data_IF_780821120532
#
_entry.id   IF_780821120532
#
_cell.length_a   1.000
_cell.length_b   1.000
_cell.length_c   1.000
_cell.angle_alpha   90.00
_cell.angle_beta   90.00
_cell.angle_gamma   90.00
#
_symmetry.space_group_name_H-M   'P 1'
#
loop_
_entity.id
_entity.type
_entity.pdbx_description
1 polymer ?
#
# COMPACT_ATOMS: atom_id res chain seq x y z
N UNK A 1 29.29 25.11 -0.35
CA UNK A 1 28.69 24.51 1.08
C UNK A 1 27.30 24.54 0.32
N UNK A 2 26.46 23.54 0.41
CA UNK A 2 25.23 22.88 -0.10
C UNK A 2 24.51 22.95 1.47
N UNK A 3 23.68 23.50 2.00
CA UNK A 3 22.70 23.74 2.71
C UNK A 3 21.28 22.62 2.66
N UNK A 4 21.43 21.79 2.99
CA UNK A 4 20.14 20.76 3.20
C UNK A 4 19.24 20.98 4.41
N UNK A 5 17.88 21.71 4.27
CA UNK A 5 17.45 21.34 5.36
C UNK A 5 16.53 20.06 5.97
N UNK A 6 16.50 19.59 6.78
CA UNK A 6 15.58 18.68 7.63
C UNK A 6 14.30 18.60 6.68
N UNK A 7 13.38 20.09 7.06
CA UNK A 7 12.19 19.70 6.11
C UNK A 7 12.24 19.27 5.28
N UNK A 8 13.14 19.79 3.95
CA UNK A 8 13.44 19.49 2.34
C UNK A 8 13.39 18.05 2.07
N UNK A 9 14.03 17.21 3.35
CA UNK A 9 14.59 15.88 2.79
C UNK A 9 13.03 14.83 3.82
N UNK A 10 12.22 16.09 4.46
CA UNK A 10 11.04 15.56 4.50
C UNK A 10 9.77 15.36 3.47
N UNK A 11 10.01 16.86 2.93
CA UNK A 11 8.95 16.85 1.71
C UNK A 11 8.95 16.30 1.27
N UNK A 12 10.32 15.51 0.24
CA UNK A 12 11.03 14.59 -0.72
C UNK A 12 10.57 13.62 -0.49
N UNK A 13 10.51 13.09 1.09
CA UNK A 13 10.16 11.52 1.29
C UNK A 13 8.64 11.30 1.31
N UNK A 14 7.76 12.39 1.67
CA UNK A 14 6.54 12.58 1.50
C UNK A 14 6.18 12.43 0.22
N UNK A 15 6.89 12.94 -0.80
CA UNK A 15 7.21 13.17 -1.95
C UNK A 15 6.56 11.62 -2.85
N UNK A 16 7.81 10.86 -2.24
CA UNK A 16 7.76 9.53 -2.65
C UNK A 16 6.82 8.63 -2.29
N UNK A 17 6.62 8.99 -1.07
CA UNK A 17 5.49 8.22 -0.46
C UNK A 17 4.34 8.08 -0.55
N UNK A 18 3.60 9.75 -1.01
CA UNK A 18 2.26 9.48 -1.42
C UNK A 18 2.48 9.17 -3.03
N UNK A 19 3.59 9.04 -3.76
CA UNK A 19 3.25 8.47 -5.11
C UNK A 19 3.39 6.99 -5.00
N UNK A 20 3.93 6.05 -4.26
CA UNK A 20 4.19 4.98 -3.95
C UNK A 20 2.50 4.66 -3.36
N UNK A 21 2.00 5.34 -2.37
CA UNK A 21 0.49 5.25 -2.53
C UNK A 21 -0.61 5.30 -3.51
N UNK A 22 -0.13 6.29 -4.37
CA UNK A 22 -1.01 6.62 -5.26
C UNK A 22 -0.98 4.90 -6.35
N UNK A 23 0.96 4.43 -6.38
CA UNK A 23 0.33 3.01 -7.24
C UNK A 23 -0.47 2.25 -6.86
N UNK A 24 -0.26 2.16 -5.75
CA UNK A 24 -0.92 1.00 -4.88
C UNK A 24 -2.19 0.83 -4.58
N UNK A 25 -2.76 2.20 -4.67
CA UNK A 25 -4.55 2.47 -4.40
C UNK A 25 -4.84 2.21 -5.60
N UNK A 26 -4.31 2.54 -6.79
CA UNK A 26 -4.41 1.89 -8.23
C UNK A 26 -4.70 0.28 -8.40
N UNK A 27 -3.37 -0.26 -7.61
CA UNK A 27 -3.89 -2.12 -7.94
C UNK A 27 -4.83 -2.33 -6.71
N UNK A 28 -5.52 -1.70 -5.49
CA UNK A 28 -6.46 -2.40 -4.83
C UNK A 28 -7.32 -1.93 -5.69
N UNK A 29 -7.90 -0.76 -6.37
CA UNK A 29 -8.70 -0.67 -7.14
C UNK A 29 -9.46 -1.73 -8.43
N UNK A 30 -8.18 -1.96 -9.02
CA UNK A 30 -8.03 -2.85 -10.23
C UNK A 30 -8.51 -4.24 -9.48
N UNK A 31 -8.25 -4.99 -8.46
CA UNK A 31 -8.71 -5.97 -7.77
C UNK A 31 -10.52 -5.85 -7.01
N UNK A 32 -10.43 -4.15 -7.02
CA UNK A 32 -12.10 -4.13 -6.71
C UNK A 32 -13.02 -3.95 -7.92
N UNK A 33 -12.42 -3.42 -8.71
CA UNK A 33 -12.99 -3.88 -10.50
C UNK A 33 -13.22 -4.43 -11.02
N UNK A 34 -11.94 -5.58 -10.76
CA UNK A 34 -11.78 -7.08 -11.33
C UNK A 34 -13.16 -8.33 -10.78
N UNK A 35 -13.52 -7.97 -9.22
CA UNK A 35 -14.04 -9.01 -8.73
C UNK A 35 -15.64 -8.00 -8.29
N UNK A 36 -15.71 -7.01 -8.57
CA UNK A 36 -16.62 -6.14 -8.31
C UNK A 36 -17.21 -6.28 -6.34
N UNK A 37 -16.08 -6.98 -5.14
CA UNK A 37 -16.86 -6.88 -4.13
C UNK A 37 -15.30 -6.56 -3.22
N UNK A 38 -15.62 -6.35 -1.86
CA UNK A 38 -14.02 -6.47 -0.87
C UNK A 38 -13.45 -7.29 -0.73
N UNK A 39 -12.21 -7.45 -0.28
CA UNK A 39 -11.52 -8.05 -0.13
C UNK A 39 -11.58 -9.43 0.73
N UNK A 40 -12.72 -8.79 2.06
CA UNK A 40 -13.27 -9.67 3.17
C UNK A 40 -14.29 -10.70 2.32
N UNK A 41 -14.97 -10.47 1.24
CA UNK A 41 -15.70 -10.80 0.69
C UNK A 41 -14.97 -12.10 -0.25
N UNK A 42 -13.97 -11.58 -1.15
CA UNK A 42 -13.48 -12.61 -1.73
C UNK A 42 -12.56 -13.67 -1.05
N UNK A 43 -12.15 -13.09 -0.05
CA UNK A 43 -10.93 -14.00 1.18
C UNK A 43 -11.64 -15.37 1.33
N UNK A 44 -13.15 -15.05 1.98
CA UNK A 44 -13.47 -16.28 2.44
C UNK A 44 -14.17 -17.30 1.18
N UNK A 45 -14.49 -16.42 0.28
CA UNK A 45 -14.72 -17.28 -1.16
C UNK A 45 -13.53 -18.07 -1.23
N UNK A 46 -12.26 -17.75 -1.68
CA UNK A 46 -11.44 -18.24 -1.96
C UNK A 46 -10.94 -19.74 -0.88
N UNK A 47 -11.12 -19.54 0.19
CA UNK A 47 -11.34 -20.49 1.51
C UNK A 47 -12.24 -21.65 0.87
N UNK A 48 -13.10 -21.21 0.50
CA UNK A 48 -14.36 -22.48 0.39
C UNK A 48 -14.72 -22.54 -0.90
N UNK A 49 -13.86 -22.00 -1.71
CA UNK A 49 -14.03 -23.02 -3.58
C UNK A 49 -13.07 -24.09 -3.37
N UNK A 50 -13.06 -24.45 -4.25
CA UNK A 50 -12.67 -25.74 -4.85
C UNK A 50 -11.32 -24.90 -5.34
N UNK A 51 -10.33 -25.88 -5.43
CA UNK A 51 -8.88 -25.21 -5.94
C UNK A 51 -9.03 -24.59 -6.80
N UNK A 52 -8.71 -22.89 -6.94
CA UNK A 52 -8.48 -22.20 -8.05
C UNK A 52 -6.87 -21.25 -8.10
N UNK A 53 -6.37 -21.73 -8.64
CA UNK A 53 -5.12 -21.23 -9.29
C UNK A 53 -4.93 -19.57 -8.98
N UNK A 54 -5.63 -19.34 -10.13
CA UNK A 54 -5.69 -17.91 -10.14
C UNK A 54 -6.34 -16.75 -9.11
N UNK A 55 -7.19 -17.59 -8.43
CA UNK A 55 -8.17 -16.60 -7.05
C UNK A 55 -7.18 -16.63 -6.06
N UNK A 56 -6.25 -17.74 -6.06
CA UNK A 56 -5.32 -17.69 -4.96
C UNK A 56 -3.97 -17.03 -4.75
N UNK A 57 -3.65 -16.51 -5.98
CA UNK A 57 -2.46 -15.60 -6.62
C UNK A 57 -3.38 -14.42 -6.70
N UNK A 58 -4.27 -13.96 -7.00
CA UNK A 58 -4.88 -12.60 -6.71
C UNK A 58 -5.24 -12.47 -4.77
N UNK A 59 -5.79 -13.50 -4.47
CA UNK A 59 -5.92 -12.78 -3.09
C UNK A 59 -4.67 -12.85 -2.50
N UNK A 60 -3.14 -13.39 -2.70
CA UNK A 60 -2.27 -13.04 -1.74
C UNK A 60 -1.63 -12.04 -2.07
N UNK A 61 -1.87 -11.19 -3.74
CA UNK A 61 -1.47 -9.99 -4.55
C UNK A 61 -2.14 -9.12 -3.44
N UNK A 62 -3.56 -9.19 -3.51
CA UNK A 62 -4.15 -8.30 -2.82
C UNK A 62 -4.09 -8.23 -1.55
N UNK A 63 -3.79 -9.21 -1.04
CA UNK A 63 -3.66 -9.17 0.47
C UNK A 63 -2.07 -8.73 1.01
N UNK A 64 -1.22 -8.47 -0.19
CA UNK A 64 -0.24 -7.98 0.21
C UNK A 64 -0.25 -6.92 0.01
N UNK A 65 -0.74 -6.06 -0.96
CA UNK A 65 -0.88 -4.18 -1.40
C UNK A 65 -2.03 -4.02 -0.16
N UNK A 66 -2.55 -4.66 0.00
CA UNK A 66 -4.00 -3.85 1.95
C UNK A 66 -2.59 -3.47 2.25
N UNK A 67 -1.16 -4.60 3.28
CA UNK A 67 -0.70 -4.50 4.08
C UNK A 67 0.66 -3.14 3.71
N UNK A 68 0.79 -3.25 2.25
CA UNK A 68 1.48 -2.12 1.55
C UNK A 68 1.33 -1.12 2.07
N UNK A 69 -0.58 -0.87 1.93
CA UNK A 69 -1.07 0.48 1.74
C UNK A 69 -0.83 0.79 3.45
N UNK A 70 -1.23 -0.11 4.35
CA UNK A 70 -1.16 0.15 5.78
C UNK A 70 0.16 1.11 6.06
N UNK A 71 1.28 0.23 5.57
CA UNK A 71 2.66 -0.09 5.93
C UNK A 71 3.03 2.15 5.32
N UNK A 72 2.62 2.56 4.09
CA UNK A 72 3.01 3.68 3.69
C UNK A 72 2.33 5.19 4.18
N UNK A 73 0.41 4.66 4.93
CA UNK A 73 0.31 5.56 5.55
C UNK A 73 0.69 5.81 6.63
N UNK A 74 1.35 4.92 7.50
CA UNK A 74 1.88 4.48 8.80
C UNK A 74 3.29 5.75 8.24
N UNK A 75 4.26 5.45 7.22
CA UNK A 75 4.97 6.00 7.07
C UNK A 75 4.97 7.60 6.87
N UNK A 76 3.97 8.01 6.15
CA UNK A 76 3.37 9.23 5.72
C UNK A 76 2.79 9.91 7.18
N UNK A 77 2.46 9.03 8.31
CA UNK A 77 2.30 9.84 9.47
C UNK A 77 3.56 10.02 10.32
N UNK A 78 4.14 9.27 10.19
CA UNK A 78 5.76 8.76 10.86
C UNK A 78 6.75 10.55 10.38
N UNK A 79 6.29 10.92 9.15
CA UNK A 79 7.08 11.53 8.26
C UNK A 79 6.90 13.11 8.33
N UNK A 80 5.47 13.38 8.75
CA UNK A 80 4.35 14.50 9.10
C UNK A 80 4.75 14.83 10.52
N UNK A 81 5.01 13.66 11.25
CA UNK A 81 5.13 14.23 12.61
C UNK A 81 6.68 14.29 13.50
N UNK A 82 7.62 14.44 12.14
CA UNK A 82 9.05 14.47 12.36
C UNK A 82 9.47 13.30 13.08
N UNK A 83 9.07 11.74 13.14
CA UNK A 83 9.79 10.68 13.68
C UNK A 83 10.44 10.02 13.05
N UNK A 84 11.22 10.48 11.91
CA UNK A 84 12.33 9.63 11.09
C UNK A 84 13.28 10.00 11.76
N UNK A 85 14.12 9.23 11.76
CA UNK A 85 15.71 8.97 12.01
C UNK A 85 16.74 9.18 10.85
N UNK A 86 17.59 9.45 10.50
CA UNK A 86 18.40 9.60 9.54
C UNK A 86 19.62 8.98 9.90
N UNK A 87 19.75 7.48 9.64
CA UNK A 87 20.55 6.69 9.72
C UNK A 87 22.13 7.24 8.88
#
# INVERSE_FOLDING_TARGET
MLVVYKQNIADMLLMEAFSEMHQVRDRLNFFYEKYQQDFEVFSKQTEKEDENFEHFDDYMEWKAYIKLFHNILQKIEDLRYGNFQIA
#
